data_IF_570227792451
#
_entry.id   IF_570227792451
#
_cell.length_a   1.000
_cell.length_b   1.000
_cell.length_c   1.000
_cell.angle_alpha   90.00
_cell.angle_beta   90.00
_cell.angle_gamma   90.00
#
_symmetry.space_group_name_H-M   'P 1'
#
loop_
_entity.id
_entity.type
_entity.pdbx_description
1 polymer ?
#
# COMPACT_ATOMS: atom_id res chain seq x y z
N UNK A 1 7.59 -15.73 -0.90
CA UNK A 1 7.44 -14.40 -0.28
C UNK A 1 6.25 -13.76 0.18
N UNK A 2 6.34 -12.90 1.36
CA UNK A 2 5.85 -12.08 1.97
C UNK A 2 5.48 -11.11 2.62
N UNK A 3 5.22 -10.08 1.73
CA UNK A 3 5.51 -8.33 2.14
C UNK A 3 4.51 -8.56 3.44
N UNK A 4 4.85 -7.68 4.54
CA UNK A 4 3.77 -7.10 5.40
C UNK A 4 4.11 -5.91 5.72
N UNK A 5 2.74 -4.56 5.64
CA UNK A 5 2.85 -3.67 6.49
C UNK A 5 2.04 -3.20 7.55
N UNK A 6 2.99 -3.38 8.55
CA UNK A 6 2.05 -3.46 10.19
C UNK A 6 2.32 -1.36 10.29
N UNK A 7 0.73 -1.45 11.24
CA UNK A 7 1.00 -0.32 11.50
C UNK A 7 0.78 -0.10 13.34
N UNK A 8 0.23 1.20 13.77
CA UNK A 8 -0.02 1.16 15.00
C UNK A 8 -1.30 0.26 15.85
N UNK A 9 -1.98 0.08 14.67
CA UNK A 9 -3.52 -1.06 15.12
C UNK A 9 -2.53 -2.52 14.87
N UNK A 10 -3.95 -3.08 15.38
CA UNK A 10 -3.11 -4.39 15.10
C UNK A 10 -3.35 -5.08 14.21
N UNK A 11 -3.90 -4.56 12.92
CA UNK A 11 -4.23 -5.01 11.41
C UNK A 11 -2.89 -4.60 11.29
N UNK A 12 -2.77 -5.69 9.92
CA UNK A 12 -1.35 -6.10 9.48
C UNK A 12 -2.41 -5.88 7.36
N UNK A 13 -1.22 -5.30 6.71
CA UNK A 13 -1.80 -5.49 5.08
C UNK A 13 -0.10 -6.45 4.67
N UNK A 14 -0.72 -7.55 4.26
CA UNK A 14 0.03 -8.26 3.39
C UNK A 14 -0.27 -8.69 1.79
N UNK A 15 0.70 -8.38 1.16
CA UNK A 15 0.65 -9.22 -0.03
C UNK A 15 2.02 -10.52 0.05
N UNK A 16 1.40 -11.38 -0.83
CA UNK A 16 2.07 -12.47 -1.11
C UNK A 16 2.72 -13.16 -2.24
N UNK A 17 3.59 -13.74 -2.41
CA UNK A 17 3.56 -14.32 -3.74
C UNK A 17 3.80 -15.92 -3.17
N UNK A 18 2.68 -17.05 -3.86
CA UNK A 18 3.29 -18.56 -4.09
C UNK A 18 2.93 -18.97 -4.96
N UNK A 19 3.28 -20.32 -4.97
CA UNK A 19 3.03 -21.05 -6.31
C UNK A 19 2.13 -20.64 -7.59
N UNK A 20 0.89 -20.05 -6.94
CA UNK A 20 -0.62 -19.98 -7.32
C UNK A 20 -0.33 -18.20 -8.22
N UNK A 21 0.41 -17.75 -6.83
CA UNK A 21 0.41 -16.17 -8.14
C UNK A 21 0.02 -15.58 -6.70
N UNK A 22 -0.46 -13.75 -6.89
CA UNK A 22 0.14 -12.94 -6.03
C UNK A 22 -1.40 -12.95 -5.17
N UNK A 23 -1.28 -12.76 -3.92
CA UNK A 23 -2.40 -12.67 -3.23
C UNK A 23 -2.64 -11.34 -2.55
N UNK A 24 -3.49 -10.48 -1.89
CA UNK A 24 -3.48 -9.44 -0.89
C UNK A 24 -4.45 -9.96 0.24
N UNK A 25 -4.08 -9.49 1.34
CA UNK A 25 -4.79 -10.10 2.92
C UNK A 25 -5.12 -8.60 3.70
N UNK A 26 -6.05 -8.60 4.45
CA UNK A 26 -5.56 -8.44 5.92
C UNK A 26 -5.55 -8.66 6.88
N UNK A 27 -5.36 -8.91 7.76
CA UNK A 27 -4.99 -10.01 9.38
C UNK A 27 -5.04 -9.68 10.23
N UNK A 28 -6.12 -9.77 11.47
CA UNK A 28 -6.29 -8.62 12.61
C UNK A 28 -6.25 -9.75 13.38
N UNK A 29 -6.09 -9.92 14.55
CA UNK A 29 -5.97 -11.01 15.68
C UNK A 29 -6.26 -12.48 15.44
N UNK A 30 -5.58 -12.94 14.10
CA UNK A 30 -5.81 -14.23 13.56
C UNK A 30 -6.91 -14.62 12.77
N UNK A 31 -7.48 -13.50 12.59
CA UNK A 31 -8.30 -13.28 11.69
C UNK A 31 -7.97 -12.98 10.33
N UNK A 32 -8.04 -13.26 8.91
CA UNK A 32 -7.60 -13.00 7.70
C UNK A 32 -8.76 -12.76 6.41
N UNK A 33 -8.87 -11.56 5.82
CA UNK A 33 -9.88 -11.25 5.09
C UNK A 33 -8.31 -11.22 3.47
N UNK A 34 -8.62 -11.88 2.42
CA UNK A 34 -7.60 -12.51 1.64
C UNK A 34 -8.48 -12.26 0.30
N UNK A 35 -8.03 -11.58 -0.83
CA UNK A 35 -8.06 -11.62 -1.87
C UNK A 35 -7.42 -11.98 -3.02
N UNK A 36 -7.14 -13.09 -3.78
CA UNK A 36 -6.69 -13.82 -5.32
C UNK A 36 -7.44 -13.51 -6.45
N UNK A 37 -6.89 -13.02 -7.26
CA UNK A 37 -7.10 -12.77 -8.22
C UNK A 37 -6.78 -13.98 -9.57
N UNK A 38 -7.82 -14.63 -10.37
CA UNK A 38 -7.34 -15.32 -11.37
C UNK A 38 -6.11 -15.10 -12.20
N UNK A 39 -6.22 -13.64 -12.90
CA UNK A 39 -5.94 -13.15 -13.91
C UNK A 39 -4.65 -12.06 -12.90
N UNK A 40 -3.29 -13.01 -12.83
CA UNK A 40 -2.51 -12.76 -12.68
C UNK A 40 -1.35 -11.79 -13.04
N UNK A 41 -1.80 -11.69 -14.58
CA UNK A 41 -1.14 -10.20 -14.82
C UNK A 41 -1.59 -8.94 -14.35
N UNK A 42 -3.15 -9.01 -14.01
CA UNK A 42 -3.94 -7.66 -13.91
C UNK A 42 -3.73 -7.66 -12.37
N UNK A 43 -3.32 -8.95 -11.37
CA UNK A 43 -2.60 -8.45 -10.66
C UNK A 43 -1.71 -7.90 -10.21
N UNK A 44 -0.68 -8.43 -10.93
CA UNK A 44 0.86 -8.04 -10.71
C UNK A 44 0.82 -6.70 -11.36
N UNK A 45 0.00 -5.93 -12.20
CA UNK A 45 0.00 -4.81 -12.75
C UNK A 45 -0.68 -3.42 -11.51
N UNK A 46 -1.51 -4.00 -10.82
CA UNK A 46 -2.21 -3.72 -9.23
C UNK A 46 -0.90 -3.72 -8.38
N UNK A 47 -0.42 -4.46 -8.61
CA UNK A 47 0.58 -4.50 -6.83
C UNK A 47 2.04 -3.52 -7.63
N UNK A 48 2.09 -3.22 -8.95
CA UNK A 48 3.07 -2.27 -9.41
C UNK A 48 2.50 -1.14 -9.18
N UNK A 49 1.40 -0.59 -9.37
CA UNK A 49 0.86 0.58 -9.01
C UNK A 49 0.60 0.71 -7.39
N UNK A 50 0.90 -0.19 -6.80
CA UNK A 50 0.27 0.27 -5.43
C UNK A 50 1.94 0.29 -5.00
N UNK A 51 2.83 -0.31 -5.17
CA UNK A 51 4.27 -0.22 -5.09
C UNK A 51 4.39 1.35 -5.38
N UNK A 52 4.42 1.83 -6.59
CA UNK A 52 4.40 3.31 -6.88
C UNK A 52 4.46 4.18 -6.00
N UNK A 53 2.81 4.28 -5.45
CA UNK A 53 2.46 4.73 -4.57
C UNK A 53 3.11 4.81 -3.15
N UNK A 54 3.10 3.82 -2.55
CA UNK A 54 4.31 3.61 -1.49
C UNK A 54 5.85 4.38 -1.36
N UNK A 55 5.97 3.88 -2.66
CA UNK A 55 7.07 4.74 -2.87
C UNK A 55 7.24 5.76 -2.72
N UNK A 56 6.37 6.77 -3.74
CA UNK A 56 6.58 8.01 -3.60
C UNK A 56 6.18 8.94 -2.32
N UNK A 57 5.08 7.89 -1.62
CA UNK A 57 4.52 8.52 0.18
C UNK A 57 5.94 8.32 1.26
N UNK A 58 6.69 7.29 0.75
CA UNK A 58 7.91 7.22 1.73
C UNK A 58 9.18 8.16 1.43
N UNK A 59 8.99 8.96 0.05
CA UNK A 59 9.93 9.89 -0.27
C UNK A 59 9.60 11.36 -0.19
N UNK A 60 8.38 11.52 -0.16
CA UNK A 60 7.36 12.66 0.35
C UNK A 60 8.42 14.11 0.86
N UNK A 61 9.41 13.37 2.12
CA UNK A 61 10.42 14.06 2.35
C UNK A 61 12.13 14.47 1.96
N UNK A 62 11.88 13.77 0.77
CA UNK A 62 12.80 13.66 0.08
C UNK A 62 12.91 14.50 -1.64
N UNK A 63 12.58 15.20 -1.43
CA UNK A 63 12.36 15.99 -2.91
C UNK A 63 12.90 15.87 -3.84
N UNK A 64 14.22 15.53 -3.75
CA UNK A 64 14.49 15.09 -4.99
C UNK A 64 14.27 13.98 -5.50
N UNK A 65 13.68 13.01 -4.83
CA UNK A 65 13.05 11.27 -5.41
C UNK A 65 12.19 11.48 -6.35
N UNK A 66 12.17 12.37 -7.46
CA UNK A 66 10.76 13.07 -7.92
C UNK A 66 10.75 12.08 -9.36
N UNK A 67 11.58 11.00 -9.71
CA UNK A 67 11.63 10.52 -10.82
C UNK A 67 10.42 9.30 -11.03
N UNK A 68 9.56 8.90 -9.56
CA UNK A 68 9.12 8.03 -9.27
C UNK A 68 7.70 8.15 -10.02
N UNK A 69 6.70 9.02 -10.44
CA UNK A 69 5.72 9.23 -10.85
C UNK A 69 5.49 10.26 -10.33
N UNK A 70 5.80 11.72 -11.43
CA UNK A 70 5.34 12.88 -10.89
C UNK A 70 3.97 13.62 -10.73
N UNK A 71 3.05 12.74 -11.61
CA UNK A 71 1.86 13.46 -11.31
C UNK A 71 1.46 12.67 -10.05
N UNK A 72 1.21 11.52 -9.51
CA UNK A 72 1.18 10.95 -8.10
C UNK A 72 1.73 11.85 -6.91
N UNK A 73 3.18 12.03 -7.13
CA UNK A 73 3.59 12.86 -6.15
C UNK A 73 2.96 14.30 -6.05
N UNK A 74 2.97 14.94 -7.19
CA UNK A 74 1.93 16.22 -7.14
C UNK A 74 0.44 16.18 -6.39
N UNK A 75 0.19 14.86 -7.34
CA UNK A 75 -1.11 14.90 -6.32
C UNK A 75 -1.45 14.68 -4.62
N UNK A 76 -0.43 13.95 -4.42
CA UNK A 76 -0.33 13.51 -2.62
C UNK A 76 0.19 15.10 -2.17
N UNK A 77 1.33 15.72 -2.69
CA UNK A 77 1.87 16.64 -1.92
C UNK A 77 1.30 17.55 -2.32
N UNK A 78 0.10 17.76 -3.43
CA UNK A 78 -1.07 19.24 -3.35
C UNK A 78 -2.28 18.95 -2.61
N UNK A 79 -2.41 17.86 -2.48
CA UNK A 79 -3.82 17.47 -2.29
C UNK A 79 -3.67 16.57 -0.57
N UNK A 80 -2.69 16.60 -0.10
CA UNK A 80 -2.12 15.67 0.79
C UNK A 80 -3.10 15.35 2.30
N UNK A 81 -3.79 16.99 2.44
CA UNK A 81 -4.16 16.98 3.62
C UNK A 81 -6.24 15.58 3.63
N UNK A 82 -6.59 16.36 2.54
CA UNK A 82 -8.18 15.87 2.15
C UNK A 82 -8.35 14.98 1.20
N UNK A 83 -7.59 14.65 0.15
CA UNK A 83 -7.63 14.18 -0.96
C UNK A 83 -6.97 12.88 -0.77
N UNK A 84 -6.98 11.65 -0.59
CA UNK A 84 -6.91 10.58 -0.61
C UNK A 84 -6.50 10.41 -2.19
N UNK A 85 -5.29 9.20 -2.35
CA UNK A 85 -5.42 8.29 -3.04
C UNK A 85 -6.05 7.28 -3.43
N UNK A 86 -6.78 6.62 -4.47
CA UNK A 86 -8.13 5.74 -4.22
C UNK A 86 -6.99 5.49 -5.59
N UNK A 87 -7.10 3.41 -5.24
CA UNK A 87 -6.63 2.58 -5.78
C UNK A 87 -7.78 1.59 -5.95
N UNK A 88 -8.05 0.69 -7.07
CA UNK A 88 -9.18 0.48 -6.91
C UNK A 88 -9.02 -0.99 -8.26
N UNK A 89 -8.88 -2.21 -7.41
CA UNK A 89 -9.04 -3.37 -8.25
C UNK A 89 -10.09 -4.12 -7.83
N UNK A 90 -10.76 -4.47 -9.07
CA UNK A 90 -11.91 -5.46 -8.73
C UNK A 90 -12.71 -5.62 -7.58
N UNK A 91 -12.53 -6.67 -6.69
CA UNK A 91 -13.19 -6.04 -5.39
C UNK A 91 -12.47 -5.69 -4.04
N UNK A 92 -11.94 -4.67 -4.47
CA UNK A 92 -10.06 -4.47 -3.70
C UNK A 92 -10.34 -2.77 -3.62
N UNK A 93 -10.98 -1.87 -2.80
CA UNK A 93 -10.69 -0.91 -2.76
C UNK A 93 -9.51 -0.44 -1.91
N UNK A 94 -8.39 0.67 -2.28
CA UNK A 94 -7.90 1.39 -1.25
C UNK A 94 -7.50 2.73 -1.69
N UNK A 95 -7.42 2.96 -0.12
CA UNK A 95 -7.19 4.66 -0.04
C UNK A 95 -5.83 4.98 1.23
N UNK A 96 -5.29 5.54 0.44
CA UNK A 96 -3.95 6.39 0.91
C UNK A 96 -3.87 7.79 1.11
N UNK A 97 -4.06 7.85 2.55
CA UNK A 97 -3.46 9.76 2.80
C UNK A 97 -2.45 9.79 3.56
N UNK A 98 -2.16 10.87 3.34
CA UNK A 98 -1.07 11.50 3.73
C UNK A 98 -1.23 12.91 4.38
N UNK A 99 -0.67 12.65 5.71
CA UNK A 99 -0.66 14.50 6.76
C UNK A 99 0.86 14.84 7.39
N UNK A 100 1.55 15.15 6.66
CA UNK A 100 2.93 15.57 7.03
C UNK A 100 2.88 15.90 8.55
N UNK A 101 2.37 16.68 8.90
CA UNK A 101 2.13 17.25 9.75
C UNK A 101 1.61 16.18 11.32
N UNK A 102 1.36 15.12 11.34
CA UNK A 102 0.72 14.67 12.12
C UNK A 102 0.90 14.79 13.57
N UNK A 103 0.18 14.86 14.42
CA UNK A 103 0.76 15.08 15.88
C UNK A 103 1.10 13.78 16.61
N UNK A 104 1.01 12.52 16.16
CA UNK A 104 1.44 11.29 16.94
C UNK A 104 2.63 10.50 15.54
N UNK A 105 3.40 11.54 14.81
CA UNK A 105 4.05 10.87 14.04
C UNK A 105 3.68 9.78 13.23
N UNK A 106 2.69 9.93 12.79
CA UNK A 106 1.74 8.41 11.73
C UNK A 106 1.54 9.46 10.58
N UNK A 107 1.96 10.01 9.87
CA UNK A 107 1.61 10.67 9.12
C UNK A 107 0.64 10.09 7.69
N UNK A 108 0.68 8.56 7.84
CA UNK A 108 0.30 8.08 6.45
C UNK A 108 -1.08 6.71 7.26
N UNK A 109 -1.79 7.32 6.67
CA UNK A 109 -3.19 6.95 6.62
C UNK A 109 -3.50 5.49 5.64
N UNK A 110 -3.64 4.55 5.53
CA UNK A 110 -3.81 3.27 4.67
C UNK A 110 -5.06 2.51 4.95
N UNK A 111 -6.47 2.56 4.09
CA UNK A 111 -7.72 1.79 4.55
C UNK A 111 -7.78 1.01 3.13
N UNK A 112 -8.63 0.17 3.23
CA UNK A 112 -9.08 -0.99 2.25
C UNK A 112 -9.91 -1.53 3.21
N UNK A 113 -11.26 -1.93 1.60
CA UNK A 113 -11.79 -3.01 1.84
C UNK A 113 -11.38 -4.03 0.72
N UNK A 114 -11.96 -4.79 1.24
CA UNK A 114 -11.84 -6.40 0.32
C UNK A 114 -13.32 -6.92 0.60
N UNK A 115 -13.49 -7.35 -0.33
CA UNK A 115 -14.78 -8.41 -1.16
C UNK A 115 -16.07 -7.82 -0.20
N UNK A 116 -16.10 -6.48 0.09
CA UNK A 116 -17.40 -5.80 1.01
C UNK A 116 -17.48 -5.10 1.68
N UNK A 117 -15.90 -5.86 2.47
CA UNK A 117 -16.11 -5.62 3.87
C UNK A 117 -16.05 -4.72 4.34
N UNK A 118 -15.75 -3.86 5.62
CA UNK A 118 -15.82 -2.85 6.37
C UNK A 118 -14.14 -2.49 6.17
N UNK A 119 -14.14 -1.02 5.80
CA UNK A 119 -12.61 -0.49 6.03
C UNK A 119 -11.71 -0.68 7.08
N UNK A 120 -10.46 -1.52 6.48
CA UNK A 120 -9.45 -1.51 7.53
C UNK A 120 -8.66 -0.11 7.77
N UNK A 121 -8.25 -0.04 8.72
CA UNK A 121 -7.31 1.38 8.38
C UNK A 121 -6.00 0.68 9.59
N UNK A 122 -4.68 1.40 8.44
CA UNK A 122 -3.37 1.00 8.67
C UNK A 122 -3.22 2.42 9.33
N UNK A 123 -2.58 3.42 11.03
CA UNK A 123 -1.61 4.24 10.66
C UNK A 123 -0.08 4.04 10.50
N UNK A 124 0.55 4.40 9.89
CA UNK A 124 1.93 4.14 10.28
C UNK A 124 3.05 4.88 9.68
N UNK A 125 4.32 4.92 9.76
CA UNK A 125 5.15 6.05 9.16
C UNK A 125 5.93 5.89 7.86
N UNK A 126 6.74 6.93 7.94
CA UNK A 126 7.30 6.83 6.23
C UNK A 126 8.35 5.79 6.27
N UNK A 127 9.21 5.52 7.09
CA UNK A 127 10.15 4.34 7.41
C UNK A 127 9.34 2.45 7.26
N UNK A 128 8.05 2.77 7.61
CA UNK A 128 7.26 1.54 7.57
C UNK A 128 7.41 1.23 6.43
N UNK A 129 6.53 2.46 5.75
CA UNK A 129 5.79 2.53 4.06
C UNK A 129 7.28 2.19 3.20
N UNK A 130 8.25 2.75 3.52
CA UNK A 130 9.67 2.37 2.81
C UNK A 130 10.41 1.42 2.75
N UNK A 131 10.09 0.57 3.40
CA UNK A 131 10.26 -0.87 4.00
C UNK A 131 9.63 -1.39 3.28
N UNK A 132 8.10 -1.31 3.26
CA UNK A 132 7.01 -1.82 3.05
C UNK A 132 7.51 -2.16 1.23
N UNK A 133 7.48 -1.07 0.55
CA UNK A 133 7.54 -0.66 -0.89
C UNK A 133 8.64 -1.56 -1.45
N UNK A 134 10.51 -1.62 -0.96
CA UNK A 134 11.48 -1.96 -1.02
C UNK A 134 11.19 -3.45 -1.42
N UNK A 135 10.04 -4.28 0.16
CA UNK A 135 9.66 -5.41 -0.55
C UNK A 135 8.92 -5.81 -1.45
N UNK A 136 8.25 -4.55 -1.66
CA UNK A 136 7.31 -4.86 -3.18
C UNK A 136 8.01 -5.23 -4.24
N UNK A 137 9.15 -4.36 -4.53
CA UNK A 137 9.90 -4.30 -5.67
C UNK A 137 10.30 -5.63 -5.30
N UNK A 138 10.93 -6.14 -4.62
CA UNK A 138 11.82 -7.24 -4.63
C UNK A 138 10.84 -8.64 -4.41
N UNK A 139 9.28 -8.52 -4.16
CA UNK A 139 8.24 -9.63 -4.51
C UNK A 139 8.08 -9.49 -6.01
N UNK A 140 8.22 -8.28 -6.58
CA UNK A 140 8.03 -8.43 -8.35
C UNK A 140 9.10 -8.59 -9.13
N UNK A 141 10.24 -8.57 -8.80
CA UNK A 141 11.34 -8.55 -9.32
C UNK A 141 11.66 -10.12 -9.20
N UNK A 142 10.99 -10.87 -8.21
CA UNK A 142 11.41 -12.05 -8.01
C UNK A 142 10.85 -13.21 -8.95
N UNK A 143 12.04 -13.37 -10.14
CA UNK A 143 11.17 -14.31 -11.38
C UNK A 143 10.61 -15.71 -10.89
N UNK A 144 10.55 -16.43 -9.58
CA UNK A 144 9.54 -17.40 -9.60
C UNK A 144 8.33 -17.45 -9.08
#
# INVERSE_FOLDING_TARGET
MRCVLKGQDLYSFVVEKQQHGLSIAFEYQGDKFSYASSDQVSMELFIQDLSACFTTIAELDNRLALSVRQDLFDRIYTNAVDTPIALNYNSVDLLLFFKPNSFDNLPITFQASILGSDWFTIRTDQASVRFFSQQLICLLNDGT
#
